data_IF_346603209981
#
_entry.id   IF_346603209981
#
_cell.length_a   1.000
_cell.length_b   1.000
_cell.length_c   1.000
_cell.angle_alpha   90.00
_cell.angle_beta   90.00
_cell.angle_gamma   90.00
#
_symmetry.space_group_name_H-M   'P 1'
#
loop_
_entity.id
_entity.type
_entity.pdbx_description
1 polymer ?
#
# COMPACT_ATOMS: atom_id res chain seq x y z
N UNK A 1 9.04 -1.21 -5.83
CA UNK A 1 8.49 -0.53 -5.84
C UNK A 1 7.71 -0.04 -4.04
N UNK A 2 7.98 0.76 -3.97
CA UNK A 2 7.59 1.30 -2.27
C UNK A 2 6.02 1.94 -2.53
N UNK A 3 5.34 1.48 -1.35
CA UNK A 3 3.95 1.49 -1.26
C UNK A 3 4.03 1.98 0.53
N UNK A 4 2.95 3.24 0.34
CA UNK A 4 2.50 4.02 2.13
C UNK A 4 1.04 3.20 2.08
N UNK A 5 0.63 2.98 3.09
CA UNK A 5 -0.61 2.42 3.17
C UNK A 5 -1.26 3.52 4.03
N UNK A 6 -2.51 4.28 3.98
CA UNK A 6 -3.12 4.77 3.92
C UNK A 6 -4.61 4.97 4.30
N UNK A 7 -5.18 5.60 4.88
CA UNK A 7 -6.28 5.08 5.43
C UNK A 7 -7.57 7.01 3.53
N UNK A 8 -8.18 5.38 3.49
CA UNK A 8 -8.64 5.72 1.92
C UNK A 8 -9.65 8.20 2.25
N UNK A 9 -9.96 7.81 3.18
CA UNK A 9 -10.51 8.90 3.43
C UNK A 9 -9.76 10.11 3.86
N UNK A 10 -8.36 10.13 3.47
CA UNK A 10 -7.16 10.99 4.16
C UNK A 10 -6.41 10.78 2.05
N UNK A 11 -6.51 10.00 1.45
CA UNK A 11 -6.27 10.37 0.05
C UNK A 11 -7.10 11.15 -0.75
N UNK A 12 -6.72 12.06 -1.43
CA UNK A 12 -7.88 12.78 -1.92
C UNK A 12 -7.07 13.68 -3.67
N UNK A 13 -7.94 13.04 -4.25
CA UNK A 13 -7.55 13.59 -5.86
C UNK A 13 -7.90 15.11 -6.09
N UNK A 14 -6.34 15.77 -6.28
CA UNK A 14 -6.64 17.30 -6.25
C UNK A 14 -7.09 18.15 -8.17
N UNK A 15 -6.49 16.88 -9.19
CA UNK A 15 -6.45 17.40 -10.40
C UNK A 15 -6.86 15.63 -11.21
N UNK A 16 -7.64 16.13 -12.01
CA UNK A 16 -8.24 14.72 -12.91
C UNK A 16 -8.56 13.45 -11.68
N UNK A 17 -8.66 12.22 -12.53
CA UNK A 17 -9.43 10.93 -11.62
C UNK A 17 -8.67 10.14 -12.41
N UNK A 18 -7.68 9.50 -11.49
CA UNK A 18 -7.56 8.39 -11.89
C UNK A 18 -7.95 6.75 -12.01
N UNK A 19 -7.89 6.09 -13.03
CA UNK A 19 -8.47 5.10 -13.88
C UNK A 19 -8.15 3.74 -12.94
N UNK A 20 -9.24 3.04 -12.60
CA UNK A 20 -8.83 1.92 -12.39
C UNK A 20 -8.64 0.81 -13.20
N UNK A 21 -7.57 0.04 -13.19
CA UNK A 21 -7.34 -1.34 -13.20
C UNK A 21 -7.56 -2.57 -12.83
N UNK A 22 -8.07 -3.54 -13.55
CA UNK A 22 -7.97 -4.65 -12.16
C UNK A 22 -7.54 -5.91 -12.87
N UNK A 23 -6.17 -6.16 -12.03
CA UNK A 23 -4.82 -7.43 -11.88
C UNK A 23 -5.61 -8.37 -11.18
N UNK A 24 -5.50 -9.69 -12.14
CA UNK A 24 -6.25 -10.77 -11.26
C UNK A 24 -4.92 -10.79 -10.57
N UNK A 25 -4.91 -11.41 -9.06
CA UNK A 25 -3.86 -11.82 -8.01
C UNK A 25 -4.45 -13.56 -8.06
N UNK A 26 -3.13 -14.64 -7.33
CA UNK A 26 -3.22 -15.55 -6.94
C UNK A 26 -3.95 -15.68 -6.30
N UNK A 27 -4.97 -16.93 -5.97
CA UNK A 27 -6.15 -17.32 -5.21
C UNK A 27 -7.49 -16.99 -5.48
N UNK A 28 -7.90 -16.08 -6.71
CA UNK A 28 -8.74 -15.43 -7.37
C UNK A 28 -9.16 -14.06 -6.89
N UNK A 29 -8.19 -13.67 -6.19
CA UNK A 29 -8.02 -12.30 -5.88
C UNK A 29 -8.16 -10.94 -6.93
N UNK A 30 -8.19 -9.99 -6.79
CA UNK A 30 -7.91 -8.78 -7.62
C UNK A 30 -7.41 -7.32 -7.09
N UNK A 31 -6.48 -7.07 -7.73
CA UNK A 31 -5.81 -5.61 -7.25
C UNK A 31 -6.30 -4.80 -8.20
N UNK A 32 -6.90 -3.78 -7.65
CA UNK A 32 -7.06 -2.34 -8.47
C UNK A 32 -6.46 -1.43 -8.36
N UNK A 33 -5.54 -1.13 -9.76
CA UNK A 33 -4.34 0.11 -9.70
C UNK A 33 -5.54 1.09 -10.38
N UNK A 34 -5.10 1.92 -9.68
CA UNK A 34 -5.25 3.38 -9.97
C UNK A 34 -4.10 4.07 -10.65
N UNK A 35 -4.52 4.30 -12.11
CA UNK A 35 -3.73 4.87 -13.09
C UNK A 35 -3.96 6.44 -13.59
N UNK A 36 -3.15 7.56 -13.51
CA UNK A 36 -3.39 8.67 -14.56
C UNK A 36 -3.48 8.28 -15.90
N UNK A 37 -4.84 9.00 -16.52
CA UNK A 37 -5.44 8.79 -17.49
C UNK A 37 -4.16 9.27 -18.93
N UNK A 38 -3.76 10.27 -18.11
CA UNK A 38 -2.80 10.86 -19.37
C UNK A 38 -1.54 10.28 -19.28
N UNK A 39 -0.52 10.11 -18.30
CA UNK A 39 0.53 9.61 -17.98
C UNK A 39 0.87 7.90 -18.21
N UNK A 40 -0.36 6.99 -17.77
CA UNK A 40 -0.63 5.85 -17.22
C UNK A 40 0.43 5.53 -16.13
N UNK A 41 0.90 6.43 -15.41
CA UNK A 41 1.67 6.38 -13.87
C UNK A 41 0.45 5.74 -12.87
N UNK A 42 1.18 4.48 -12.14
CA UNK A 42 0.00 3.91 -11.01
C UNK A 42 -0.08 4.78 -9.98
N UNK A 43 -0.75 5.76 -9.63
CA UNK A 43 -0.32 6.57 -8.31
C UNK A 43 -0.91 5.65 -7.07
N UNK A 44 -1.98 5.07 -6.90
CA UNK A 44 -2.38 4.19 -6.16
C UNK A 44 -3.02 3.05 -6.41
N UNK A 45 -2.96 1.59 -5.34
CA UNK A 45 -3.70 0.71 -5.82
C UNK A 45 -4.82 -0.16 -4.66
N UNK A 46 -6.23 -0.47 -4.61
CA UNK A 46 -6.65 -1.15 -3.82
C UNK A 46 -6.66 -2.49 -3.49
N UNK A 47 -6.29 -3.80 -2.90
CA UNK A 47 -7.01 -4.67 -2.45
C UNK A 47 -8.20 -5.01 -2.11
N UNK A 48 -8.34 -6.12 -1.15
CA UNK A 48 -10.00 -6.61 -1.07
C UNK A 48 -10.40 -5.48 0.24
N UNK A 49 -9.54 -4.90 1.21
CA UNK A 49 -10.07 -3.72 1.77
C UNK A 49 -10.05 -2.29 1.44
N UNK A 50 -11.37 -2.05 1.37
CA UNK A 50 -11.49 -0.70 0.59
C UNK A 50 -11.34 0.74 1.59
N UNK A 51 -11.19 0.27 2.80
CA UNK A 51 -10.79 1.24 3.48
C UNK A 51 -9.26 1.61 3.46
N UNK A 52 -8.49 1.56 2.86
CA UNK A 52 -6.70 1.38 2.29
C UNK A 52 -6.77 2.00 1.78
N UNK A 53 -5.66 2.75 1.05
CA UNK A 53 -4.98 2.97 -0.16
C UNK A 53 -3.28 2.18 -0.17
N UNK A 54 -2.87 2.19 -1.40
CA UNK A 54 -1.38 1.68 -1.03
C UNK A 54 -0.81 2.72 -2.14
N UNK A 55 -0.60 4.18 -1.51
CA UNK A 55 0.18 5.37 -2.62
C UNK A 55 1.19 4.52 -2.98
N UNK A 56 1.86 4.89 -4.02
CA UNK A 56 2.82 4.52 -4.81
C UNK A 56 4.02 6.01 -4.23
N UNK A 57 5.12 5.25 -3.42
CA UNK A 57 5.80 6.63 -2.60
C UNK A 57 6.47 7.55 -3.49
N UNK A 58 6.82 6.97 -5.18
CA UNK A 58 7.44 7.67 -6.28
C UNK A 58 6.72 8.52 -6.63
N UNK A 59 5.38 8.72 -6.40
CA UNK A 59 4.51 9.75 -7.10
C UNK A 59 3.88 11.27 -6.28
N UNK A 60 5.33 10.98 -4.91
CA UNK A 60 4.92 11.92 -3.54
C UNK A 60 5.43 12.97 -4.65
N UNK A 61 5.08 14.49 -4.12
CA UNK A 61 6.12 15.91 -4.80
C UNK A 61 7.40 15.62 -3.98
N UNK A 62 7.41 15.05 -3.09
CA UNK A 62 9.15 14.55 -2.46
C UNK A 62 9.09 13.33 -1.47
N UNK A 63 9.32 12.44 -2.89
CA UNK A 63 9.61 10.70 -2.24
C UNK A 63 10.51 11.10 -1.31
N UNK A 64 11.57 11.40 -1.32
CA UNK A 64 12.61 11.59 -0.06
C UNK A 64 12.31 11.73 0.92
N UNK A 65 11.20 12.13 1.14
CA UNK A 65 10.76 12.09 2.98
C UNK A 65 10.07 11.32 3.72
N UNK A 66 10.30 9.72 2.35
CA UNK A 66 10.26 8.93 3.23
C UNK A 66 10.97 7.41 3.41
N UNK A 67 11.31 6.66 4.04
CA UNK A 67 11.86 5.72 3.76
C UNK A 67 11.28 4.65 4.36
N UNK A 68 11.80 3.16 3.87
CA UNK A 68 10.91 2.21 3.98
C UNK A 68 11.03 1.56 5.07
N UNK A 69 10.11 0.64 5.89
CA UNK A 69 9.53 0.59 6.79
C UNK A 69 9.99 -0.79 7.17
N UNK A 70 9.54 -1.64 6.22
CA UNK A 70 10.17 -2.84 5.92
C UNK A 70 10.19 -3.42 4.39
N UNK A 71 11.13 -4.53 3.88
CA UNK A 71 11.03 -5.14 2.77
C UNK A 71 10.27 -6.19 3.05
N UNK A 72 9.18 -6.48 2.11
CA UNK A 72 8.72 -7.70 1.51
C UNK A 72 8.55 -8.70 0.32
N UNK A 73 8.38 -9.84 0.45
CA UNK A 73 8.37 -10.97 -1.05
C UNK A 73 10.01 -10.79 -1.32
N UNK A 74 11.22 -10.28 -0.58
CA UNK A 74 12.06 -10.63 -1.02
C UNK A 74 12.49 -11.77 -1.32
N UNK A 75 12.18 -13.38 -1.49
CA UNK A 75 12.02 -14.36 -2.43
C UNK A 75 12.26 -14.04 -3.90
N UNK A 76 11.48 -12.93 -4.39
CA UNK A 76 11.71 -12.80 -5.18
C UNK A 76 12.47 -11.26 -6.06
N UNK A 77 13.60 -11.22 -5.17
CA UNK A 77 14.35 -10.27 -5.41
C UNK A 77 15.71 -10.49 -6.23
N UNK A 78 15.81 -9.52 -7.03
CA UNK A 78 17.06 -9.92 -7.83
C UNK A 78 18.41 -9.88 -7.18
N UNK A 79 19.19 -10.51 -7.75
CA UNK A 79 20.19 -11.11 -6.84
C UNK A 79 21.36 -9.59 -6.50
N UNK A 80 21.27 -8.47 -7.57
CA UNK A 80 21.87 -7.56 -7.55
C UNK A 80 21.64 -6.42 -6.49
N UNK A 81 20.35 -6.52 -6.69
CA UNK A 81 19.56 -5.47 -5.28
C UNK A 81 20.23 -5.96 -3.68
N UNK A 82 20.50 -4.54 -3.43
CA UNK A 82 20.98 -4.69 -1.92
C UNK A 82 19.91 -3.97 -0.96
N UNK A 83 19.75 -4.80 0.12
CA UNK A 83 18.79 -4.03 0.99
C UNK A 83 19.62 -3.64 2.33
N UNK A 84 18.98 -2.45 2.94
CA UNK A 84 19.76 -2.01 4.27
C UNK A 84 19.45 -3.36 5.36
N UNK A 85 20.50 -3.83 6.03
CA UNK A 85 20.24 -4.44 7.12
C UNK A 85 19.62 -3.63 8.45
N UNK A 86 19.31 -2.59 8.16
CA UNK A 86 18.95 -1.81 9.33
C UNK A 86 17.34 -1.84 9.25
N UNK A 87 16.47 -2.33 8.04
CA UNK A 87 15.41 -2.44 7.58
C UNK A 87 14.47 -4.16 7.83
N UNK A 88 13.86 -4.36 8.57
CA UNK A 88 12.77 -5.61 8.42
C UNK A 88 12.85 -6.18 7.32
N UNK A 89 13.31 -7.07 7.01
CA UNK A 89 13.30 -8.09 5.40
C UNK A 89 12.49 -8.93 5.61
N UNK A 90 11.42 -9.62 5.13
CA UNK A 90 10.57 -10.85 5.07
C UNK A 90 10.32 -11.50 3.85
N UNK A 91 10.55 -12.16 3.53
CA UNK A 91 10.58 -13.51 2.27
C UNK A 91 9.17 -13.60 1.41
N UNK A 92 8.31 -13.51 2.46
CA UNK A 92 6.82 -13.02 1.93
C UNK A 92 6.05 -12.04 2.32
N UNK A 93 5.45 -12.37 3.21
CA UNK A 93 4.77 -11.29 4.10
C UNK A 93 5.32 -10.92 5.86
N UNK A 94 4.34 -10.00 6.32
CA UNK A 94 4.94 -9.95 7.88
C UNK A 94 3.66 -9.82 8.63
N UNK A 95 3.68 -10.49 9.98
CA UNK A 95 2.86 -10.17 10.96
C UNK A 95 2.34 -8.47 11.16
N UNK A 96 1.61 -8.13 11.27
CA UNK A 96 1.73 -6.46 11.22
C UNK A 96 1.63 -5.76 12.53
N UNK A 97 0.88 -7.09 13.20
CA UNK A 97 1.07 -7.22 15.00
C UNK A 97 1.92 -6.87 15.70
N UNK A 98 3.48 -7.61 15.12
CA UNK A 98 4.56 -7.48 15.63
C UNK A 98 5.36 -6.71 15.21
N UNK A 99 5.21 -5.51 13.92
CA UNK A 99 5.72 -4.59 13.44
C UNK A 99 5.64 -3.45 13.62
N UNK A 100 4.43 -3.18 13.29
CA UNK A 100 3.80 -1.91 13.32
C UNK A 100 3.22 -0.94 14.56
N UNK A 101 3.66 -0.10 14.72
CA UNK A 101 3.62 0.31 16.38
C UNK A 101 2.04 0.79 16.49
N UNK A 102 1.94 0.90 17.89
CA UNK A 102 0.59 0.83 18.20
C UNK A 102 -0.59 1.21 17.42
N UNK A 103 0.00 2.76 17.65
CA UNK A 103 -0.37 4.41 17.15
C UNK A 103 -1.55 3.47 15.46
N UNK A 104 -0.13 3.55 14.67
CA UNK A 104 -0.93 2.71 13.45
C UNK A 104 -1.66 1.63 13.38
N UNK A 105 -1.85 1.06 13.93
CA UNK A 105 -2.75 -0.44 14.38
C UNK A 105 -4.25 0.03 14.37
N UNK A 106 -3.81 0.89 15.68
CA UNK A 106 -5.46 1.88 16.19
C UNK A 106 -5.71 2.10 14.79
N UNK A 107 -5.62 2.79 14.12
CA UNK A 107 -5.73 3.36 13.11
C UNK A 107 -6.46 2.11 11.78
N UNK A 108 -5.72 0.79 11.78
CA UNK A 108 -5.91 0.23 11.07
C UNK A 108 -7.39 -0.47 11.76
N UNK A 109 -7.17 -0.52 12.64
CA UNK A 109 -8.67 -1.91 13.00
C UNK A 109 -10.04 -0.43 13.36
N UNK A 110 -9.78 1.02 13.34
CA UNK A 110 -10.33 1.55 13.19
C UNK A 110 -11.32 1.53 11.39
N UNK A 111 -10.73 1.54 10.58
CA UNK A 111 -11.07 1.51 9.36
C UNK A 111 -11.45 -0.08 8.42
N UNK A 112 -10.87 -0.94 9.39
CA UNK A 112 -11.11 -2.69 9.04
C UNK A 112 -12.07 -2.98 9.73
N UNK A 113 -13.14 -2.63 10.88
CA UNK A 113 -13.60 -3.07 12.44
C UNK A 113 -14.57 -3.03 11.07
N UNK A 114 -15.55 -4.30 11.15
CA UNK A 114 -17.27 -4.48 10.96
C UNK A 114 -17.82 -3.20 11.04
N UNK A 115 -18.45 -2.44 10.44
CA UNK A 115 -19.37 -1.26 10.70
C UNK A 115 -20.38 -2.01 11.39
N UNK A 116 -20.74 -1.45 12.92
CA UNK A 116 -21.91 -1.87 13.80
C UNK A 116 -23.14 -1.78 12.54
N UNK A 117 -24.34 -2.23 12.31
CA UNK A 117 -25.37 -2.38 11.71
C UNK A 117 -26.24 -1.35 13.04
N UNK A 118 -26.23 -0.76 13.60
CA UNK A 118 -26.63 -0.28 14.90
C UNK A 118 -27.50 1.40 14.26
N UNK A 119 -27.53 1.33 12.76
CA UNK A 119 -28.70 2.20 12.11
C UNK A 119 -27.65 2.89 11.43
#
# INVERSE_FOLDING_TARGET
MINLLIEADRVESLAGEPQPVDVPRSGGKTQRIFRCPACQIAVFSRYTRAGIRFVRAGTLDDPSSVTPDVHIYTRSKLSWVTLPDSTPAFATYYDMKKLWPAASLDRFEAITAPKRSDG
#
